data_IF_166011666997
#
_entry.id   IF_166011666997
#
_cell.length_a   1.000
_cell.length_b   1.000
_cell.length_c   1.000
_cell.angle_alpha   90.00
_cell.angle_beta   90.00
_cell.angle_gamma   90.00
#
_symmetry.space_group_name_H-M   'P 1'
#
loop_
_entity.id
_entity.type
_entity.pdbx_description
1 polymer ?
#
# COMPACT_ATOMS: atom_id res chain seq x y z
N UNK A 1 17.39 -6.17 3.35
CA UNK A 1 16.08 -7.01 4.25
C UNK A 1 15.13 -6.14 3.59
N UNK A 2 14.37 -6.47 2.20
CA UNK A 2 13.58 -6.22 0.97
C UNK A 2 12.18 -6.82 0.80
N UNK A 3 12.19 -8.20 1.99
CA UNK A 3 11.43 -8.89 0.86
C UNK A 3 9.80 -8.98 1.69
N UNK A 4 9.32 -7.81 2.16
CA UNK A 4 7.69 -7.73 2.68
C UNK A 4 7.46 -6.70 2.15
N UNK A 5 7.40 -6.18 1.12
CA UNK A 5 6.59 -4.63 0.22
C UNK A 5 5.88 -5.41 -0.79
N UNK A 6 4.77 -4.93 -0.90
CA UNK A 6 3.88 -5.32 -2.20
C UNK A 6 4.18 -4.06 -3.36
N UNK A 7 5.03 -2.87 -2.54
CA UNK A 7 5.16 -1.67 -3.46
C UNK A 7 6.08 -0.51 -2.86
N UNK A 8 6.52 0.40 -3.91
CA UNK A 8 7.44 1.21 -3.36
C UNK A 8 7.15 2.65 -3.94
N UNK A 9 7.10 3.50 -3.11
CA UNK A 9 6.71 4.79 -3.60
C UNK A 9 8.08 5.93 -3.60
N UNK A 10 9.11 6.25 -4.54
CA UNK A 10 9.66 7.27 -4.12
C UNK A 10 9.31 8.33 -4.35
N UNK A 11 9.01 9.49 -3.77
CA UNK A 11 8.09 11.00 -3.83
C UNK A 11 8.80 11.70 -5.04
N UNK A 12 10.44 11.88 -4.46
CA UNK A 12 10.76 13.03 -4.86
C UNK A 12 10.88 12.45 -6.88
N UNK A 13 11.17 11.22 -6.83
CA UNK A 13 11.26 10.85 -8.41
C UNK A 13 9.87 10.36 -8.59
N UNK A 14 8.90 10.68 -8.53
CA UNK A 14 7.52 10.47 -8.47
C UNK A 14 7.28 8.65 -9.36
N UNK A 15 8.44 7.72 -8.94
CA UNK A 15 8.58 6.76 -9.41
C UNK A 15 7.19 5.59 -7.84
N UNK A 16 6.59 4.94 -8.86
CA UNK A 16 5.80 4.18 -8.22
C UNK A 16 6.30 2.57 -8.54
N UNK A 17 6.62 1.72 -8.03
CA UNK A 17 7.02 0.04 -8.37
C UNK A 17 6.24 -1.01 -6.93
N UNK A 18 5.90 -2.05 -8.01
CA UNK A 18 4.58 -2.31 -7.73
C UNK A 18 5.64 -3.95 -8.03
N UNK A 19 5.54 -4.74 -6.62
CA UNK A 19 5.87 -6.36 -6.78
C UNK A 19 5.31 -7.60 -7.90
N UNK A 20 6.29 -8.33 -8.40
CA UNK A 20 5.19 -9.46 -9.36
C UNK A 20 4.46 -10.24 -8.42
N UNK A 21 4.90 -10.21 -6.95
CA UNK A 21 3.92 -11.34 -6.43
C UNK A 21 2.45 -10.80 -6.25
N UNK A 22 2.07 -9.52 -6.49
CA UNK A 22 0.73 -9.29 -6.70
C UNK A 22 0.16 -9.82 -8.15
N UNK A 23 0.72 -9.78 -9.09
CA UNK A 23 0.32 -10.47 -10.29
C UNK A 23 -1.26 -11.50 -9.98
N UNK A 24 -0.56 -12.69 -9.50
CA UNK A 24 -1.62 -13.90 -9.01
C UNK A 24 -3.12 -12.79 -8.03
N UNK A 25 -2.33 -11.69 -6.96
CA UNK A 25 -3.77 -11.40 -6.37
C UNK A 25 -5.00 -10.82 -7.02
N UNK A 26 -5.70 -10.96 -5.84
CA UNK A 26 -7.68 -10.15 -7.01
C UNK A 26 -7.02 -8.84 -7.13
N UNK A 27 -7.65 -8.41 -8.15
CA UNK A 27 -7.31 -6.99 -9.28
C UNK A 27 -7.69 -6.15 -7.86
N UNK A 28 -8.92 -6.65 -6.96
CA UNK A 28 -8.79 -5.06 -5.91
C UNK A 28 -7.98 -5.34 -4.75
N UNK A 29 -7.01 -5.94 -4.67
CA UNK A 29 -5.80 -6.11 -3.82
C UNK A 29 -4.66 -5.44 -4.39
N UNK A 30 -4.43 -5.94 -6.11
CA UNK A 30 -3.47 -4.98 -6.18
C UNK A 30 -3.58 -3.22 -6.73
N UNK A 31 -5.17 -3.11 -7.34
CA UNK A 31 -5.83 -1.87 -6.78
C UNK A 31 -4.94 -1.19 -5.49
N UNK A 32 -5.39 -1.75 -4.24
CA UNK A 32 -5.18 -1.23 -3.51
C UNK A 32 -4.06 -0.79 -3.07
N UNK A 33 -2.95 -1.52 -3.47
CA UNK A 33 -1.39 -1.34 -3.49
C UNK A 33 -1.13 -0.28 -4.20
N UNK A 34 -1.74 -0.37 -5.81
CA UNK A 34 -1.35 0.94 -6.29
C UNK A 34 -1.78 2.54 -5.62
N UNK A 35 -3.21 2.18 -4.90
CA UNK A 35 -3.58 3.13 -4.39
C UNK A 35 -2.97 4.35 -2.98
N UNK A 36 -2.28 2.88 -2.17
CA UNK A 36 -1.02 2.94 -1.44
C UNK A 36 0.06 4.28 -1.59
N UNK A 37 0.94 2.81 -3.36
CA UNK A 37 1.82 4.04 -3.28
C UNK A 37 1.21 5.18 -4.04
N UNK A 38 0.56 5.48 -4.78
CA UNK A 38 0.02 6.97 -5.00
C UNK A 38 -0.43 7.67 -3.86
N UNK A 39 -0.86 7.24 -2.69
CA UNK A 39 -0.86 8.19 -1.65
C UNK A 39 0.24 8.13 -0.97
N UNK A 40 1.45 7.74 -1.07
CA UNK A 40 2.62 8.13 -0.39
C UNK A 40 3.53 9.58 -1.70
N UNK A 41 2.91 10.00 -2.65
CA UNK A 41 3.20 10.83 -3.73
C UNK A 41 2.53 11.99 -2.93
N UNK A 42 1.65 12.00 -2.17
CA UNK A 42 1.08 13.22 -1.54
C UNK A 42 0.71 13.68 -0.11
N UNK A 43 0.94 12.29 0.56
CA UNK A 43 1.61 12.08 2.14
C UNK A 43 2.68 11.25 2.18
N UNK A 44 4.03 11.72 2.17
CA UNK A 44 5.18 10.20 2.67
C UNK A 44 4.66 9.49 3.57
N UNK A 45 4.04 10.00 4.78
CA UNK A 45 4.00 8.66 5.81
C UNK A 45 2.25 8.19 5.74
N UNK A 46 2.47 7.33 6.84
CA UNK A 46 0.79 6.45 6.72
C UNK A 46 0.20 7.44 8.16
N UNK A 47 0.32 8.90 7.98
CA UNK A 47 -0.36 9.44 8.76
C UNK A 47 -2.08 9.88 8.85
N UNK A 48 -2.83 10.38 9.67
CA UNK A 48 -4.31 10.12 9.40
C UNK A 48 -4.70 10.68 7.88
N UNK A 49 -4.01 11.75 7.46
CA UNK A 49 -4.01 12.43 5.88
C UNK A 49 -4.38 11.39 5.03
N UNK A 50 -2.80 10.62 4.88
CA UNK A 50 -2.83 9.36 4.31
C UNK A 50 -3.96 8.62 4.21
N UNK A 51 -4.81 8.20 5.47
CA UNK A 51 -5.25 7.17 5.46
C UNK A 51 -6.73 7.40 4.92
N UNK A 52 -7.27 9.22 4.97
CA UNK A 52 -8.16 9.53 4.60
C UNK A 52 -8.04 9.32 3.09
N UNK A 53 -6.91 9.62 2.36
CA UNK A 53 -6.47 9.18 0.85
C UNK A 53 -7.17 7.89 0.45
N UNK A 54 -6.44 6.67 1.21
CA UNK A 54 -6.04 5.47 0.94
C UNK A 54 -7.68 5.01 1.23
N UNK A 55 -8.21 5.18 1.85
CA UNK A 55 -10.06 4.99 2.36
C UNK A 55 -10.63 5.44 1.14
N UNK A 56 -10.61 6.18 0.14
CA UNK A 56 -11.52 6.71 -0.58
C UNK A 56 -11.55 5.87 -2.02
N UNK A 57 -10.82 4.52 -1.63
CA UNK A 57 -10.46 2.97 -2.65
C UNK A 57 -11.86 2.28 -1.73
N UNK A 58 -13.10 2.48 -2.74
CA UNK A 58 -14.27 1.46 -1.94
C UNK A 58 -13.73 -0.25 -1.10
N UNK A 59 -12.64 -0.50 -1.91
CA UNK A 59 -12.13 -1.91 -1.07
C UNK A 59 -10.85 -1.86 -0.29
N UNK A 60 -10.78 -0.60 0.47
CA UNK A 60 -9.51 -0.86 1.44
C UNK A 60 -9.51 -1.51 2.59
N UNK A 61 -10.23 -1.74 3.17
CA UNK A 61 -10.70 -2.45 4.43
C UNK A 61 -10.11 -3.65 4.23
N UNK A 62 -10.98 -4.12 2.97
CA UNK A 62 -11.06 -5.91 2.55
C UNK A 62 -9.48 -6.10 1.92
N UNK A 63 -8.81 -5.30 1.44
CA UNK A 63 -7.39 -5.39 0.97
C UNK A 63 -6.89 -5.52 2.08
N UNK A 64 -6.75 -4.32 3.06
CA UNK A 64 -5.65 -4.61 4.47
C UNK A 64 -5.87 -5.92 4.94
N UNK A 65 -7.70 -6.65 5.27
CA UNK A 65 -7.26 -7.83 5.95
C UNK A 65 -7.10 -8.76 5.12
N UNK A 66 -7.33 -8.76 3.41
CA UNK A 66 -6.54 -9.64 2.87
C UNK A 66 -5.01 -9.82 2.71
N UNK A 67 -4.41 -8.59 2.88
CA UNK A 67 -2.89 -8.93 2.74
C UNK A 67 -2.42 -8.98 4.44
N UNK A 68 -3.16 -8.73 5.38
CA UNK A 68 -2.95 -9.25 6.92
C UNK A 68 -2.87 -10.90 6.49
N UNK A 69 -3.75 -11.71 5.95
CA UNK A 69 -3.93 -12.80 6.37
C UNK A 69 -3.44 -13.92 5.21
N UNK A 70 -2.30 -13.14 4.00
CA UNK A 70 -1.15 -13.58 3.52
C UNK A 70 0.05 -13.41 4.86
N UNK A 71 -0.08 -13.14 5.23
CA UNK A 71 1.99 -12.63 5.98
C UNK A 71 2.15 -11.34 5.89
N UNK A 72 1.65 -10.96 5.34
CA UNK A 72 2.82 -9.35 4.25
C UNK A 72 2.49 -8.11 4.66
N UNK A 73 1.66 -7.57 5.71
CA UNK A 73 1.99 -6.35 5.88
C UNK A 73 3.15 -5.61 5.89
N UNK A 74 3.50 -4.44 5.76
CA UNK A 74 4.60 -3.49 5.91
C UNK A 74 4.49 -3.29 7.69
N UNK A 75 4.81 -3.41 8.37
CA UNK A 75 5.81 -2.73 9.18
C UNK A 75 5.23 -1.85 9.63
N UNK A 76 4.86 -0.69 9.60
CA UNK A 76 4.71 1.02 9.42
C UNK A 76 3.72 1.43 10.23
N UNK A 77 2.94 0.41 11.57
CA UNK A 77 2.03 0.53 12.03
C UNK A 77 2.29 1.11 13.17
N UNK A 78 3.51 1.38 13.28
CA UNK A 78 4.19 1.98 14.82
C UNK A 78 4.88 3.54 14.56
N UNK A 79 4.60 4.02 15.36
CA UNK A 79 4.66 6.10 15.59
C UNK A 79 3.63 6.44 14.83
N UNK A 80 2.62 7.40 15.58
CA UNK A 80 2.32 8.12 16.92
C UNK A 80 1.19 8.03 17.04
#
# INVERSE_FOLDING_TARGET
>A
NQGRRFGSCTPEDKKIRISDRLADMPPWVRDYVIVHELAHLIQPDHSKKFWELVNRYRYAERARGYLMAVGMESDDEAEK
#
